data_IF_546996706674
#
_entry.id   IF_546996706674
#
_cell.length_a   1.000
_cell.length_b   1.000
_cell.length_c   1.000
_cell.angle_alpha   90.00
_cell.angle_beta   90.00
_cell.angle_gamma   90.00
#
_symmetry.space_group_name_H-M   'P 1'
#
loop_
_entity.id
_entity.type
_entity.pdbx_description
1 polymer ?
#
# COMPACT_ATOMS: atom_id res chain seq x y z
N UNK A 1 -3.18 -16.29 13.28
CA UNK A 1 -2.96 -15.36 12.73
C UNK A 1 -3.47 -14.67 11.37
N UNK A 2 -2.92 -15.46 10.51
CA UNK A 2 -2.75 -15.10 9.14
C UNK A 2 -4.59 -14.91 8.41
N UNK A 3 -4.79 -16.65 8.73
CA UNK A 3 -6.68 -16.27 8.62
C UNK A 3 -7.41 -14.86 9.25
N UNK A 4 -7.00 -14.44 10.49
CA UNK A 4 -7.86 -13.90 10.66
C UNK A 4 -7.28 -12.54 10.54
N UNK A 5 -5.47 -11.73 9.73
CA UNK A 5 -5.76 -10.50 9.61
C UNK A 5 -6.11 -10.77 7.57
N UNK A 6 -6.73 -11.83 7.27
CA UNK A 6 -7.08 -12.22 6.21
C UNK A 6 -8.92 -11.43 5.64
N UNK A 7 -9.35 -11.74 6.98
CA UNK A 7 -10.25 -11.67 7.30
C UNK A 7 -10.46 -9.51 7.33
N UNK A 8 -9.93 -9.52 7.96
CA UNK A 8 -9.75 -7.64 8.69
C UNK A 8 -9.37 -6.72 7.57
N UNK A 9 -8.98 -7.44 6.43
CA UNK A 9 -8.04 -7.15 5.18
C UNK A 9 -9.23 -6.92 4.08
N UNK A 10 -9.95 -8.27 3.79
CA UNK A 10 -11.64 -8.86 2.86
C UNK A 10 -12.28 -7.70 3.56
N UNK A 11 -12.84 -7.23 4.77
CA UNK A 11 -13.48 -6.00 5.04
C UNK A 11 -13.43 -5.12 5.21
N UNK A 12 -12.15 -4.75 5.50
CA UNK A 12 -11.32 -3.10 5.22
C UNK A 12 -11.80 -3.09 3.89
N UNK A 13 -11.62 -3.60 3.01
CA UNK A 13 -11.18 -3.60 1.74
C UNK A 13 -12.64 -3.20 1.18
N UNK A 14 -13.63 -3.97 1.45
CA UNK A 14 -14.98 -3.91 1.04
C UNK A 14 -15.49 -3.04 1.54
N UNK A 15 -15.31 -2.32 2.78
CA UNK A 15 -15.96 -1.04 3.56
C UNK A 15 -16.20 -1.95 4.57
N UNK A 16 -16.79 -1.31 5.41
CA UNK A 16 -17.65 -1.58 6.78
C UNK A 16 -19.30 -0.59 6.63
N UNK A 17 -20.03 -1.09 6.49
CA UNK A 17 -21.43 -0.04 6.21
C UNK A 17 -21.61 0.92 7.62
N UNK A 18 -22.12 1.90 7.23
CA UNK A 18 -21.91 2.99 8.52
C UNK A 18 -20.40 3.24 9.39
N UNK A 19 -19.34 2.84 8.70
CA UNK A 19 -18.10 2.91 9.08
C UNK A 19 -17.15 3.28 8.36
N UNK A 20 -16.94 2.38 7.28
CA UNK A 20 -15.48 3.09 6.39
C UNK A 20 -16.24 2.88 5.08
N UNK A 21 -15.80 3.39 3.93
CA UNK A 21 -16.22 3.39 2.89
C UNK A 21 -15.24 2.10 1.84
N UNK A 22 -15.45 1.78 1.03
CA UNK A 22 -14.46 0.63 0.36
C UNK A 22 -13.59 1.30 -0.26
N UNK A 23 -12.30 0.65 0.16
CA UNK A 23 -10.99 1.22 0.06
C UNK A 23 -10.54 0.70 -2.28
N UNK A 24 -11.32 -0.41 -2.25
CA UNK A 24 -11.16 -0.46 -3.84
C UNK A 24 -12.35 0.47 -4.64
N UNK A 25 -11.91 0.91 -5.90
CA UNK A 25 -10.92 1.72 -5.59
C UNK A 25 -9.72 2.45 -4.28
N UNK A 26 -9.18 3.02 -4.02
CA UNK A 26 -8.35 3.90 -3.10
C UNK A 26 -7.71 5.28 -4.02
N UNK A 27 -8.45 5.82 -3.73
CA UNK A 27 -7.68 7.18 -4.09
C UNK A 27 -7.33 8.74 -3.69
N UNK A 28 -6.07 9.42 -4.12
CA UNK A 28 -5.83 10.13 -3.48
C UNK A 28 -5.70 11.59 -4.18
N UNK A 29 -5.82 12.51 -4.48
CA UNK A 29 -6.20 13.97 -5.03
C UNK A 29 -4.49 14.33 -5.51
N UNK A 30 -3.56 13.61 -4.96
CA UNK A 30 -2.22 14.35 -5.39
C UNK A 30 -0.92 13.69 -4.76
N UNK A 31 -0.37 13.55 -5.61
CA UNK A 31 1.18 12.90 -5.12
C UNK A 31 2.26 13.67 -5.74
N UNK A 32 3.02 14.59 -5.20
CA UNK A 32 3.97 15.34 -5.69
C UNK A 32 5.42 14.40 -5.36
N UNK A 33 6.45 14.65 -5.92
CA UNK A 33 7.57 13.89 -5.92
C UNK A 33 8.75 14.83 -6.46
N UNK A 34 9.86 15.09 -5.64
CA UNK A 34 11.06 15.78 -6.20
C UNK A 34 12.41 14.92 -6.16
N UNK A 35 12.30 13.95 -7.36
CA UNK A 35 14.28 13.23 -7.48
C UNK A 35 14.83 13.49 -7.80
N UNK A 36 16.36 13.67 -7.89
CA UNK A 36 17.26 14.18 -8.46
C UNK A 36 17.19 14.04 -10.31
N UNK A 37 17.12 14.87 -10.52
CA UNK A 37 17.13 14.94 -12.02
C UNK A 37 15.24 14.43 -12.52
N UNK A 38 14.80 14.48 -11.58
CA UNK A 38 13.12 13.70 -12.41
C UNK A 38 12.29 14.71 -11.24
N UNK A 39 11.48 15.26 -11.38
CA UNK A 39 10.19 15.35 -10.72
C UNK A 39 8.70 15.12 -11.61
N UNK A 40 7.94 14.72 -10.97
CA UNK A 40 6.50 14.71 -11.31
C UNK A 40 5.27 15.14 -10.34
N UNK A 41 4.83 15.61 -11.02
CA UNK A 41 3.34 15.60 -10.35
C UNK A 41 1.92 14.76 -10.69
N UNK A 42 1.23 13.99 -9.81
CA UNK A 42 0.74 13.51 -10.31
C UNK A 42 -0.67 13.55 -9.14
N UNK A 43 -2.34 13.90 -10.24
CA UNK A 43 -2.99 14.04 -9.33
C UNK A 43 -4.55 13.36 -10.18
N UNK A 44 -5.36 13.40 -9.42
CA UNK A 44 -6.74 12.58 -9.39
C UNK A 44 -6.18 10.46 -9.02
N UNK A 45 -5.05 10.85 -8.34
CA UNK A 45 -4.50 9.12 -7.96
C UNK A 45 -5.85 8.04 -7.63
N UNK A 46 -5.91 6.87 -8.51
CA UNK A 46 -6.95 5.42 -8.27
C UNK A 46 -5.97 4.36 -8.42
N UNK A 47 -5.99 3.97 -7.49
CA UNK A 47 -5.33 2.60 -7.02
C UNK A 47 -6.83 1.30 -7.20
N UNK A 48 -6.56 0.78 -8.62
CA UNK A 48 -8.02 -0.50 -8.28
C UNK A 48 -6.72 -1.87 -8.16
N UNK A 49 -7.41 -3.24 -7.71
CA UNK A 49 -7.40 -4.50 -7.59
C UNK A 49 -6.97 -5.01 -6.15
N UNK A 50 -7.07 -3.83 -5.29
CA UNK A 50 -6.43 -4.59 -3.53
C UNK A 50 -7.70 -5.16 -3.05
N UNK A 51 -8.55 -5.47 -3.64
CA UNK A 51 -9.77 -6.28 -3.17
C UNK A 51 -9.45 -7.80 -3.82
N UNK A 52 -8.51 -8.15 -4.89
CA UNK A 52 -7.55 -9.16 -5.37
C UNK A 52 -6.61 -10.11 -4.65
N UNK A 53 -5.72 -8.84 -3.82
CA UNK A 53 -5.14 -9.32 -2.61
C UNK A 53 -5.03 -10.09 -1.76
N UNK A 54 -4.09 -11.09 -1.45
CA UNK A 54 -4.29 -12.00 -0.64
C UNK A 54 -3.45 -11.57 0.68
N UNK A 55 -3.72 -11.84 2.00
CA UNK A 55 -2.71 -11.56 2.93
C UNK A 55 -1.73 -13.18 3.49
N UNK A 56 -0.71 -12.95 2.78
CA UNK A 56 0.56 -14.26 2.40
C UNK A 56 1.02 -14.95 4.11
N UNK A 57 0.88 -13.46 5.03
CA UNK A 57 1.79 -13.44 6.01
C UNK A 57 0.89 -12.32 6.99
N UNK A 58 0.70 -12.99 8.55
CA UNK A 58 0.45 -11.79 9.40
C UNK A 58 1.28 -12.11 10.52
N UNK A 59 2.61 -11.64 11.27
CA UNK A 59 3.16 -11.96 12.50
C UNK A 59 2.81 -10.68 13.55
N UNK A 60 2.84 -10.84 14.73
CA UNK A 60 2.75 -9.61 15.68
C UNK A 60 3.77 -9.56 16.80
N UNK A 61 5.09 -9.53 17.26
CA UNK A 61 5.71 -9.71 18.47
C UNK A 61 4.92 -8.34 19.66
N UNK A 62 4.44 -9.50 20.50
CA UNK A 62 3.74 -8.58 22.01
C UNK A 62 4.51 -7.94 22.77
N UNK A 63 6.17 -8.59 22.43
CA UNK A 63 6.87 -8.07 23.61
C UNK A 63 7.43 -6.39 23.16
N UNK A 64 7.82 -6.66 21.97
CA UNK A 64 8.45 -5.57 20.94
C UNK A 64 7.71 -4.97 20.31
N UNK A 65 6.30 -5.04 20.30
CA UNK A 65 5.40 -4.92 19.70
C UNK A 65 5.42 -4.34 18.16
N UNK A 66 6.30 -5.15 17.63
CA UNK A 66 6.43 -4.61 15.89
C UNK A 66 5.29 -6.28 15.37
N UNK A 67 5.07 -5.69 13.98
CA UNK A 67 3.94 -6.48 13.25
C UNK A 67 4.93 -6.16 11.66
N UNK A 68 4.45 -7.50 10.87
CA UNK A 68 4.55 -7.41 9.56
C UNK A 68 3.42 -7.90 8.79
N UNK A 69 3.08 -7.34 8.04
CA UNK A 69 2.10 -7.94 7.41
C UNK A 69 2.60 -7.99 5.57
N UNK A 70 2.45 -9.20 5.26
CA UNK A 70 2.89 -9.71 3.85
C UNK A 70 1.48 -9.56 2.72
N UNK A 71 1.44 -8.89 1.50
CA UNK A 71 0.45 -9.10 0.76
C UNK A 71 0.98 -9.37 -0.49
N UNK A 72 0.24 -10.09 -1.24
CA UNK A 72 0.43 -10.70 -2.71
C UNK A 72 -0.63 -10.31 -3.26
N UNK A 73 -0.62 -9.02 -4.14
CA UNK A 73 -1.49 -8.80 -5.59
C UNK A 73 -1.16 -9.58 -6.86
N UNK A 74 -1.98 -9.96 -7.28
CA UNK A 74 -2.16 -10.41 -8.62
C UNK A 74 -1.91 -9.40 -9.61
N UNK A 75 -2.37 -8.53 -9.69
CA UNK A 75 -2.75 -7.54 -10.24
C UNK A 75 -3.53 -6.07 -9.40
N UNK A 76 -2.28 -4.87 -10.03
CA UNK A 76 -2.44 -3.38 -9.40
C UNK A 76 -2.76 -2.22 -10.72
N UNK A 77 -3.62 -1.52 -10.37
CA UNK A 77 -4.31 -0.85 -11.57
C UNK A 77 -4.18 0.24 -11.29
N UNK A 78 -2.77 1.80 -11.69
CA UNK A 78 -2.77 2.80 -10.69
C UNK A 78 -3.46 3.88 -12.79
N UNK A 79 -4.45 4.79 -11.97
CA UNK A 79 -4.92 5.89 -13.03
C UNK A 79 -4.68 7.18 -12.27
N UNK A 80 -4.12 8.06 -13.01
CA UNK A 80 -3.65 8.95 -12.90
C UNK A 80 -3.43 10.49 -13.80
N UNK A 81 -3.59 11.34 -13.74
CA UNK A 81 -3.02 12.37 -14.45
C UNK A 81 -1.96 13.13 -14.34
N UNK A 82 -0.84 13.26 -14.81
CA UNK A 82 1.08 13.49 -14.90
C UNK A 82 0.86 14.85 -15.28
N UNK A 83 2.10 15.55 -14.51
CA UNK A 83 2.44 16.50 -14.94
C UNK A 83 4.28 15.72 -14.60
N UNK A 84 4.97 15.57 -15.48
CA UNK A 84 6.50 15.03 -15.26
C UNK A 84 7.57 15.88 -16.35
N UNK A 85 9.12 16.27 -15.48
CA UNK A 85 10.00 16.79 -15.94
C UNK A 85 11.06 16.06 -15.80
N UNK A 86 11.73 16.09 -16.43
CA UNK A 86 13.45 15.94 -15.93
C UNK A 86 13.89 14.52 -17.18
N UNK A 87 14.68 13.59 -16.71
CA UNK A 87 15.60 12.41 -16.89
C UNK A 87 15.60 11.42 -16.37
N UNK A 88 14.70 10.25 -16.66
CA UNK A 88 14.93 8.93 -16.65
C UNK A 88 16.47 7.76 -16.49
N UNK A 89 16.06 7.07 -16.21
CA UNK A 89 16.93 5.68 -16.67
C UNK A 89 18.17 6.30 -17.35
N UNK A 90 18.96 7.64 -16.45
CA UNK A 90 19.91 8.07 -16.84
C UNK A 90 20.03 8.57 -18.16
N UNK A 91 19.15 9.24 -19.16
CA UNK A 91 18.83 9.36 -20.76
C UNK A 91 17.71 9.52 -21.33
N UNK A 92 16.55 9.33 -20.71
CA UNK A 92 15.46 9.21 -21.16
C UNK A 92 14.56 10.83 -20.99
N UNK A 93 14.78 11.63 -21.53
CA UNK A 93 14.09 12.85 -21.55
C UNK A 93 12.70 12.99 -21.21
N UNK A 94 12.12 13.41 -19.97
CA UNK A 94 10.80 13.39 -19.94
C UNK A 94 10.44 15.28 -19.94
N UNK A 95 9.21 15.79 -20.75
CA UNK A 95 8.78 16.83 -20.63
C UNK A 95 7.16 17.00 -21.28
N UNK A 96 6.35 16.26 -20.28
CA UNK A 96 5.12 15.40 -20.36
C UNK A 96 4.02 16.15 -19.75
N UNK A 97 3.10 16.26 -20.38
CA UNK A 97 1.29 15.94 -19.41
C UNK A 97 0.63 15.00 -19.46
N UNK A 98 -0.16 14.39 -18.98
CA UNK A 98 -1.62 13.66 -19.74
C UNK A 98 -1.93 12.65 -18.97
N UNK A 99 -2.59 12.12 -19.38
CA UNK A 99 -3.53 10.17 -18.46
C UNK A 99 -2.32 9.46 -18.60
N UNK A 100 -2.20 8.26 -17.38
CA UNK A 100 -1.21 7.65 -17.29
C UNK A 100 -1.97 6.35 -16.88
N UNK A 101 -1.88 4.86 -17.14
CA UNK A 101 -2.44 3.86 -17.31
C UNK A 101 -1.69 3.01 -16.86
N UNK A 102 -1.32 2.43 -15.30
CA UNK A 102 -0.38 1.53 -15.25
C UNK A 102 -1.07 0.47 -14.41
N UNK A 103 -0.31 -0.74 -14.96
CA UNK A 103 -0.49 -2.41 -14.24
C UNK A 103 0.78 -2.53 -14.17
N UNK A 104 0.59 -3.38 -12.69
CA UNK A 104 1.30 -4.06 -12.11
C UNK A 104 1.11 -5.23 -11.44
N UNK A 105 1.64 -6.44 -12.21
CA UNK A 105 1.34 -7.73 -12.44
C UNK A 105 1.99 -8.67 -10.78
N UNK A 106 1.36 -9.08 -10.70
CA UNK A 106 2.27 -10.61 -9.46
C UNK A 106 3.34 -9.29 -8.66
N UNK A 107 2.53 -8.85 -7.61
CA UNK A 107 3.29 -7.75 -7.06
C UNK A 107 3.46 -7.64 -5.30
N UNK A 108 4.31 -7.77 -4.99
CA UNK A 108 4.07 -8.36 -3.47
C UNK A 108 4.83 -6.94 -2.47
N UNK A 109 3.85 -6.79 -1.57
CA UNK A 109 3.91 -6.04 -0.65
C UNK A 109 4.14 -6.48 0.91
N UNK A 110 5.15 -5.77 1.60
CA UNK A 110 5.17 -5.89 2.83
C UNK A 110 5.56 -4.53 3.94
N UNK A 111 4.30 -4.42 4.68
CA UNK A 111 3.94 -3.22 5.41
C UNK A 111 4.87 -4.14 6.83
N UNK A 112 5.85 -3.63 7.55
CA UNK A 112 6.68 -3.57 8.97
C UNK A 112 5.82 -2.15 9.47
N UNK A 113 5.78 -2.58 10.70
CA UNK A 113 5.91 -0.99 11.78
C UNK A 113 5.82 -1.60 13.42
N UNK A 114 5.15 -0.46 14.04
CA UNK A 114 4.48 -0.58 15.36
C UNK A 114 3.36 -0.41 15.89
N UNK A 115 3.11 -1.48 16.88
CA UNK A 115 1.56 -1.40 17.07
C UNK A 115 1.36 -0.29 18.64
N UNK A 116 0.19 -0.75 19.25
CA UNK A 116 0.06 0.28 20.54
C UNK A 116 -1.19 -0.95 20.50
N UNK A 117 -1.62 -1.69 21.90
CA UNK A 117 -2.78 -1.43 22.23
C UNK A 117 -2.87 -1.06 23.53
N UNK A 118 -4.09 -0.53 23.69
CA UNK A 118 -4.62 0.26 24.89
C UNK A 118 -6.48 -0.03 25.24
N UNK A 119 -6.65 0.09 26.70
CA UNK A 119 -8.12 -0.23 26.93
C UNK A 119 -9.07 0.62 26.81
N UNK A 120 -10.05 0.51 25.67
CA UNK A 120 -10.68 1.93 25.67
C UNK A 120 -11.74 1.89 26.83
N UNK A 121 -12.25 3.44 26.92
CA UNK A 121 -12.81 3.95 28.46
C UNK A 121 -14.35 3.48 28.27
N UNK A 122 -14.62 3.58 26.59
CA UNK A 122 -16.16 3.68 26.27
C UNK A 122 -16.60 1.98 26.72
N UNK A 123 -16.05 0.94 26.22
CA UNK A 123 -16.76 -0.25 26.65
C UNK A 123 -15.50 -1.53 27.63
N UNK A 124 -14.38 -0.70 27.65
CA UNK A 124 -13.21 -1.39 28.76
C UNK A 124 -12.81 -2.48 28.20
N UNK A 125 -12.90 -2.74 26.66
CA UNK A 125 -12.00 -3.69 26.19
C UNK A 125 -10.89 -3.60 25.39
N UNK A 126 -9.90 -4.32 25.05
CA UNK A 126 -8.83 -4.07 24.65
C UNK A 126 -8.52 -3.68 23.10
N UNK A 127 -8.17 -2.30 22.65
CA UNK A 127 -7.85 -2.28 21.19
C UNK A 127 -6.06 -2.26 21.06
N UNK A 128 -6.53 -2.24 19.50
CA UNK A 128 -5.00 -1.87 18.92
C UNK A 128 -5.27 -0.99 17.62
N UNK A 129 -3.72 -0.24 17.65
CA UNK A 129 -3.71 0.92 16.13
C UNK A 129 -1.88 0.76 15.68
N UNK A 130 -2.13 1.11 14.32
CA UNK A 130 -0.72 1.18 14.15
C UNK A 130 -0.15 2.48 14.55
N UNK A 131 0.37 2.60 15.09
CA UNK A 131 1.69 3.78 15.27
C UNK A 131 2.86 4.14 14.36
N UNK A 132 3.44 3.28 13.34
CA UNK A 132 4.54 3.39 12.39
C UNK A 132 4.52 2.31 11.31
N UNK A 133 4.57 2.77 10.07
CA UNK A 133 4.72 1.74 9.05
C UNK A 133 5.99 2.15 8.30
N UNK A 134 6.40 1.03 7.46
CA UNK A 134 7.48 1.11 6.47
C UNK A 134 7.29 0.20 5.42
N UNK A 135 7.54 -0.03 4.09
CA UNK A 135 7.28 -0.94 3.09
C UNK A 135 8.68 -1.37 2.53
N UNK A 136 8.52 -2.70 1.98
CA UNK A 136 9.04 -3.22 1.18
C UNK A 136 8.69 -3.92 0.35
N UNK A 137 8.66 -3.84 -0.94
CA UNK A 137 8.67 -4.50 -2.11
C UNK A 137 8.94 -5.15 -3.01
N UNK A 138 7.93 -6.11 -3.70
CA UNK A 138 9.05 -7.46 -4.40
C UNK A 138 8.36 -7.37 -5.87
N UNK A 139 8.69 -6.97 -6.88
CA UNK A 139 8.09 -7.48 -7.98
C UNK A 139 8.35 -8.68 -9.14
N UNK A 140 6.98 -9.44 -8.77
CA UNK A 140 7.79 -10.65 -9.57
C UNK A 140 7.32 -10.71 -11.09
N UNK A 141 5.82 -10.25 -11.37
CA UNK A 141 5.50 -9.90 -12.61
C UNK A 141 5.66 -8.61 -13.36
N UNK A 142 5.82 -7.79 -14.04
CA UNK A 142 5.57 -7.22 -14.95
C UNK A 142 4.78 -5.48 -14.66
N UNK A 143 5.53 -4.65 -15.09
CA UNK A 143 4.22 -3.18 -15.18
C UNK A 143 4.47 -2.44 -16.46
N UNK A 144 3.16 -2.39 -16.82
CA UNK A 144 3.03 -2.24 -17.70
C UNK A 144 2.84 -0.39 -17.78
N UNK A 145 3.27 0.90 -18.44
CA UNK A 145 3.17 2.21 -18.38
C UNK A 145 2.74 2.02 -19.68
N UNK A 146 1.15 2.95 -19.85
CA UNK A 146 0.32 3.14 -20.66
C UNK A 146 0.28 4.89 -20.85
N UNK A 147 0.80 5.81 -21.43
CA UNK A 147 0.34 6.74 -21.66
C UNK A 147 -0.70 7.91 -22.77
N UNK A 148 -1.34 8.41 -22.95
CA UNK A 148 -2.62 8.41 -23.91
C UNK A 148 -1.69 9.62 -24.61
N UNK A 149 -1.49 10.61 -24.36
CA UNK A 149 -0.30 11.72 -24.22
C UNK A 149 1.21 11.46 -24.75
N UNK A 150 1.64 12.67 -25.30
CA UNK A 150 2.90 12.56 -25.63
C UNK A 150 3.85 12.77 -24.71
N UNK A 151 4.75 11.67 -24.20
CA UNK A 151 6.36 12.23 -23.01
C UNK A 151 6.71 13.17 -23.40
N UNK A 152 6.94 13.65 -24.73
CA UNK A 152 8.10 14.65 -25.41
C UNK A 152 7.34 15.25 -26.67
N UNK A 153 7.56 16.72 -26.51
CA UNK A 153 6.78 17.79 -27.57
C UNK A 153 7.45 16.71 -29.24
N UNK A 154 8.91 16.34 -29.07
CA UNK A 154 9.31 15.49 -30.09
C UNK A 154 8.47 14.08 -30.03
N UNK A 155 7.36 13.47 -30.99
CA UNK A 155 7.02 12.41 -31.26
C UNK A 155 8.08 11.45 -31.14
N UNK A 156 9.00 11.63 -31.95
CA UNK A 156 9.84 10.44 -31.70
C UNK A 156 10.12 9.92 -30.31
N UNK A 157 10.92 11.23 -30.18
CA UNK A 157 11.65 11.22 -28.24
C UNK A 157 10.35 10.34 -27.83
N UNK A 158 9.38 10.90 -27.86
CA UNK A 158 8.29 10.40 -27.01
C UNK A 158 7.70 8.74 -27.27
N UNK A 159 7.85 8.22 -28.19
CA UNK A 159 7.62 6.67 -28.31
C UNK A 159 9.22 6.00 -27.86
N UNK A 160 9.96 6.31 -28.34
CA UNK A 160 11.51 5.76 -27.83
C UNK A 160 11.54 5.46 -26.15
N UNK A 161 10.78 7.21 -26.13
CA UNK A 161 10.78 6.98 -24.21
C UNK A 161 9.54 6.26 -23.36
N UNK A 162 8.36 6.10 -24.24
CA UNK A 162 7.33 4.85 -23.83
C UNK A 162 8.20 3.52 -24.30
N UNK A 163 8.91 2.86 -25.13
CA UNK A 163 9.55 1.75 -25.32
C UNK A 163 10.60 1.74 -23.85
N UNK A 164 11.30 2.44 -24.05
CA UNK A 164 12.44 2.45 -22.87
C UNK A 164 11.94 2.36 -21.72
N UNK A 165 11.01 2.95 -20.96
CA UNK A 165 10.27 2.72 -19.85
C UNK A 165 9.83 1.65 -19.65
N UNK A 166 8.79 0.98 -20.92
CA UNK A 166 8.24 -0.53 -20.36
C UNK A 166 9.69 -1.54 -21.04
N UNK A 167 10.37 -1.04 -21.42
CA UNK A 167 11.45 -2.10 -21.36
C UNK A 167 12.47 -2.21 -19.79
N UNK A 168 12.35 -1.43 -19.70
CA UNK A 168 13.72 -1.18 -18.22
C UNK A 168 12.53 -0.63 -16.90
N UNK A 169 11.33 -1.86 -17.23
CA UNK A 169 9.89 -1.44 -16.00
C UNK A 169 10.63 -1.39 -14.49
N UNK A 170 11.82 -2.41 -14.01
CA UNK A 170 11.91 -2.51 -12.73
C UNK A 170 12.57 -1.05 -12.46
N UNK A 171 13.54 -0.96 -13.27
CA UNK A 171 14.33 0.31 -13.07
C UNK A 171 14.17 1.46 -13.10
N UNK A 172 12.38 1.46 -13.91
CA UNK A 172 11.80 2.76 -13.64
C UNK A 172 10.89 2.45 -12.40
N UNK A 173 10.01 1.40 -11.89
CA UNK A 173 9.86 0.97 -10.74
C UNK A 173 10.22 1.63 -9.69
N UNK A 174 11.78 1.08 -9.54
CA UNK A 174 12.50 1.11 -8.36
C UNK A 174 12.89 2.96 -8.28
N UNK A 175 12.92 3.57 -9.31
CA UNK A 175 13.30 5.14 -9.35
C UNK A 175 12.02 5.99 -8.92
N UNK A 176 10.72 5.44 -9.22
CA UNK A 176 9.43 6.11 -8.65
C UNK A 176 8.58 6.27 -7.93
N UNK A 177 8.58 4.23 -6.82
CA UNK A 177 7.88 4.06 -6.17
C UNK A 177 7.74 4.72 -4.99
N UNK A 178 8.88 4.45 -4.27
CA UNK A 178 8.84 5.00 -3.01
C UNK A 178 7.89 6.24 -2.59
N UNK A 179 7.83 7.34 -3.31
CA UNK A 179 6.80 8.81 -2.89
C UNK A 179 5.66 8.00 -3.63
N UNK A 180 5.86 7.18 -4.30
CA UNK A 180 4.17 6.97 -4.90
C UNK A 180 3.28 5.88 -4.55
N UNK A 181 4.16 4.63 -4.17
CA UNK A 181 3.40 4.17 -3.24
C UNK A 181 3.27 4.19 -1.39
N UNK A 182 4.03 5.18 -1.20
CA UNK A 182 4.34 5.20 0.03
C UNK A 182 3.04 5.98 0.99
N UNK A 183 2.28 6.76 -0.02
CA UNK A 183 1.14 7.39 0.01
C UNK A 183 -0.24 6.80 0.43
N UNK A 184 0.20 5.75 -1.05
CA UNK A 184 -1.42 4.64 -0.84
C UNK A 184 -1.41 4.52 0.48
N UNK A 185 -0.21 3.53 1.05
CA UNK A 185 -0.11 2.64 2.07
C UNK A 185 -0.41 3.30 3.63
N UNK A 186 0.18 4.71 3.60
CA UNK A 186 -0.18 5.82 4.14
C UNK A 186 -1.39 5.42 4.51
N UNK A 187 -2.43 6.01 3.47
CA UNK A 187 -3.76 6.08 3.20
C UNK A 187 -4.57 4.68 3.74
N UNK A 188 -4.20 3.43 3.32
CA UNK A 188 -4.33 2.12 3.48
C UNK A 188 -4.38 1.95 5.40
N UNK A 189 -3.18 2.72 5.52
CA UNK A 189 -3.23 2.40 7.11
C UNK A 189 -3.81 2.80 7.97
N UNK A 190 -4.27 4.09 7.52
CA UNK A 190 -4.93 5.27 8.09
C UNK A 190 -6.66 4.70 7.82
N UNK A 191 -6.89 4.56 6.91
CA UNK A 191 -8.29 3.45 6.79
C UNK A 191 -7.98 2.50 7.76
N UNK A 192 -7.22 1.05 7.93
CA UNK A 192 -7.02 0.61 8.10
C UNK A 192 -6.92 0.73 10.40
N UNK A 193 -6.72 1.47 10.56
CA UNK A 193 -6.76 2.56 11.96
C UNK A 193 -7.77 2.63 11.98
N UNK A 194 -8.83 3.25 11.47
CA UNK A 194 -9.92 3.80 11.74
C UNK A 194 -11.03 2.51 11.80
N UNK A 195 -10.88 1.37 11.12
CA UNK A 195 -11.32 0.18 11.40
C UNK A 195 -10.79 -0.27 13.02
N UNK A 196 -9.72 -1.14 13.33
CA UNK A 196 -9.52 -1.35 14.28
C UNK A 196 -9.88 -0.74 15.54
N UNK A 197 -10.04 0.70 15.45
CA UNK A 197 -10.76 1.42 15.96
C UNK A 197 -12.11 1.17 16.68
N UNK A 198 -13.24 0.54 16.21
CA UNK A 198 -14.22 0.13 16.31
C UNK A 198 -14.06 -1.41 16.53
N UNK A 199 -13.34 -1.90 16.50
CA UNK A 199 -13.25 -3.97 16.96
C UNK A 199 -12.16 -4.06 17.66
N UNK A 200 -12.59 -4.52 19.53
CA UNK A 200 -11.67 -5.00 20.07
C UNK A 200 -10.85 -6.42 19.20
N UNK A 201 -9.49 -6.31 20.18
CA UNK A 201 -8.78 -7.60 19.42
C UNK A 201 -9.60 -9.00 19.88
N UNK A 202 -10.67 -8.62 20.79
CA UNK A 202 -11.23 -9.76 20.85
C UNK A 202 -12.40 -10.29 20.09
N UNK A 203 -12.83 -9.44 19.23
CA UNK A 203 -13.58 -9.73 17.82
C UNK A 203 -13.01 -9.96 16.81
N UNK A 204 -12.05 -9.48 17.15
CA UNK A 204 -10.86 -9.92 15.18
C UNK A 204 -10.38 -11.11 15.51
N UNK A 205 -10.08 -11.74 16.67
CA UNK A 205 -9.18 -12.86 16.44
C UNK A 205 -10.23 -14.19 16.84
N UNK A 206 -10.27 -14.98 16.08
CA UNK A 206 -11.19 -15.85 16.71
C UNK A 206 -10.31 -16.79 17.82
N UNK A 207 -11.82 -17.12 18.77
CA UNK A 207 -11.54 -17.99 19.60
C UNK A 207 -10.09 -18.71 20.43
N UNK A 208 -9.62 -19.53 19.02
CA UNK A 208 -8.62 -20.71 18.95
C UNK A 208 -6.89 -20.09 19.30
N UNK A 209 -7.15 -18.33 18.74
CA UNK A 209 -6.23 -17.64 18.72
C UNK A 209 -6.13 -16.73 20.06
N UNK A 210 -6.73 -16.84 20.95
CA UNK A 210 -6.96 -16.19 22.23
C UNK A 210 -5.71 -16.51 22.56
N UNK A 211 -5.84 -17.95 23.36
CA UNK A 211 -5.01 -18.82 24.78
C UNK A 211 -3.64 -18.39 24.34
N UNK A 212 -2.80 -18.19 23.30
CA UNK A 212 -1.48 -17.33 23.30
C UNK A 212 -0.61 -16.63 24.17
N UNK A 213 -2.35 -15.80 23.98
CA UNK A 213 -1.79 -14.06 24.11
C UNK A 213 -2.27 -13.97 25.96
N UNK A 214 -3.20 -14.69 26.29
CA UNK A 214 -3.46 -14.89 27.68
C UNK A 214 -2.12 -15.20 28.31
N UNK A 215 -1.47 -16.32 28.25
CA UNK A 215 -0.35 -17.48 28.69
C UNK A 215 0.60 -15.90 29.43
N UNK A 216 0.24 -14.92 29.09
CA UNK A 216 1.90 -14.07 29.61
C UNK A 216 1.15 -13.49 30.35
N UNK A 217 0.66 -13.66 30.84
CA UNK A 217 -0.38 -13.02 32.55
C UNK A 217 -0.12 -14.03 33.38
N UNK A 218 0.25 -14.89 33.02
CA UNK A 218 0.32 -16.15 34.09
C UNK A 218 1.66 -17.04 35.46
N UNK A 219 2.12 -16.13 35.06
CA UNK A 219 3.43 -16.01 36.04
C UNK A 219 2.94 -15.36 37.11
N UNK A 220 2.87 -15.53 38.65
CA UNK A 220 3.57 -14.65 39.82
C UNK A 220 5.03 -15.07 39.97
N UNK A 221 5.92 -14.16 40.05
CA UNK A 221 7.07 -14.28 40.40
C UNK A 221 7.42 -15.09 41.86
N UNK A 222 7.36 -15.71 42.16
CA UNK A 222 7.99 -16.76 43.28
C UNK A 222 9.57 -16.34 43.53
#
# INVERSE_FOLDING_TARGET
>A
MTKAAQNVYNSLVAGVKDLTEPIDPLHLDKIDADLPGFKYHVTNVTMNGLRDCTVELFKSDEISFNFELDLHCPNLVFTYHYKAKGVILTSVEFDGQGFANVAVDDYYIKIKGKFKKFISVKDQKLYTSIISHFIETDLKGKIKFETDEEINPDKTKSDLAKIAINENYKDTDVLLRTPFLENFITLFVQNLNTYLANFSIDELLPQKEKKSILNIRGTPLV
#
